data_IF_168030911225
#
_entry.id   IF_168030911225
#
_cell.length_a   1.000
_cell.length_b   1.000
_cell.length_c   1.000
_cell.angle_alpha   90.00
_cell.angle_beta   90.00
_cell.angle_gamma   90.00
#
_symmetry.space_group_name_H-M   'P 1'
#
loop_
_entity.id
_entity.type
_entity.pdbx_description
1 polymer ?
#
# COMPACT_ATOMS: atom_id res chain seq x y z
N UNK A 1 0.80 -26.59 -4.21
CA UNK A 1 -0.42 -26.08 -4.56
C UNK A 1 -0.99 -25.30 -3.83
N UNK A 2 -1.09 -24.02 -3.89
CA UNK A 2 -1.78 -22.91 -2.98
C UNK A 2 -3.20 -22.53 -3.82
N UNK A 3 -3.81 -22.36 -2.83
CA UNK A 3 -4.88 -22.27 -3.55
C UNK A 3 -5.36 -20.78 -3.10
N UNK A 4 -4.83 -20.01 -4.07
CA UNK A 4 -5.30 -18.97 -4.42
C UNK A 4 -6.28 -18.70 -5.66
N UNK A 5 -6.82 -19.64 -6.50
CA UNK A 5 -7.28 -19.59 -7.89
C UNK A 5 -9.09 -19.45 -7.70
N UNK A 6 -9.53 -19.37 -6.68
CA UNK A 6 -11.30 -19.52 -6.20
C UNK A 6 -11.90 -18.31 -5.29
N UNK A 7 -12.09 -17.21 -6.24
CA UNK A 7 -13.50 -16.29 -6.24
C UNK A 7 -13.09 -14.75 -6.77
N UNK A 8 -13.53 -14.17 -7.80
CA UNK A 8 -13.73 -13.20 -8.49
C UNK A 8 -14.83 -13.49 -10.02
N UNK A 9 -16.12 -14.02 -9.77
CA UNK A 9 -16.95 -13.94 -10.13
C UNK A 9 -17.99 -13.10 -9.66
N UNK A 10 -17.26 -11.78 -10.37
CA UNK A 10 -18.48 -10.25 -9.48
C UNK A 10 -19.38 -10.72 -10.08
N UNK A 11 -20.82 -10.33 -9.46
CA UNK A 11 -21.91 -10.36 -10.25
C UNK A 11 -21.89 -9.13 -10.76
N UNK A 12 -22.22 -9.60 -12.44
CA UNK A 12 -23.21 -8.12 -13.08
C UNK A 12 -23.82 -7.43 -13.04
N UNK A 13 -23.63 -6.34 -11.81
CA UNK A 13 -24.29 -5.44 -11.49
C UNK A 13 -25.00 -4.60 -12.30
N UNK A 14 -25.96 -4.33 -13.39
CA UNK A 14 -26.19 -3.93 -14.19
C UNK A 14 -27.14 -2.87 -13.57
N UNK A 15 -26.19 -1.81 -13.49
CA UNK A 15 -26.48 -0.44 -12.93
C UNK A 15 -27.40 0.62 -14.33
N UNK A 16 -27.98 0.62 -14.92
CA UNK A 16 -28.43 1.28 -15.99
C UNK A 16 -28.02 2.59 -16.34
N UNK A 17 -27.44 3.06 -15.36
CA UNK A 17 -26.85 4.63 -15.07
C UNK A 17 -25.40 4.85 -15.28
N UNK A 18 -24.90 4.15 -15.10
CA UNK A 18 -23.13 3.98 -15.58
C UNK A 18 -22.93 3.54 -16.54
N UNK A 19 -22.29 4.64 -17.87
CA UNK A 19 -21.90 3.54 -19.17
C UNK A 19 -20.61 3.08 -18.90
N UNK A 20 -20.85 1.40 -19.17
CA UNK A 20 -20.23 0.16 -19.15
C UNK A 20 -19.08 0.60 -20.18
N UNK A 21 -17.44 1.20 -19.81
CA UNK A 21 -16.80 1.02 -21.40
C UNK A 21 -16.33 -0.50 -21.01
N UNK A 22 -16.61 -1.13 -22.42
CA UNK A 22 -16.42 -2.33 -22.57
C UNK A 22 -14.82 -2.83 -22.39
N UNK A 23 -13.85 -2.50 -21.75
CA UNK A 23 -12.70 -2.65 -20.94
C UNK A 23 -12.84 -4.28 -21.17
N UNK A 24 -11.81 -5.00 -22.84
CA UNK A 24 -11.70 -6.28 -23.08
C UNK A 24 -11.28 -7.15 -21.77
N UNK A 25 -11.29 -8.39 -21.35
CA UNK A 25 -10.96 -8.83 -19.99
C UNK A 25 -9.43 -9.02 -20.14
N UNK A 26 -8.49 -9.54 -20.83
CA UNK A 26 -7.38 -9.22 -21.40
C UNK A 26 -6.84 -8.43 -20.81
N UNK A 27 -7.26 -6.81 -21.38
CA UNK A 27 -6.67 -5.41 -21.41
C UNK A 27 -6.93 -4.98 -19.58
N UNK A 28 -7.89 -5.36 -19.10
CA UNK A 28 -8.16 -5.29 -17.21
C UNK A 28 -7.00 -6.25 -17.27
N UNK A 29 -7.24 -7.48 -17.06
CA UNK A 29 -5.63 -8.31 -16.61
C UNK A 29 -4.63 -7.43 -16.90
N UNK A 30 -4.25 -6.96 -17.31
CA UNK A 30 -2.91 -5.99 -18.09
C UNK A 30 -2.67 -4.82 -17.59
N UNK A 31 -3.73 -4.36 -17.32
CA UNK A 31 -3.78 -3.46 -16.66
C UNK A 31 -3.40 -3.58 -14.70
N UNK A 32 -4.17 -4.90 -14.41
CA UNK A 32 -3.95 -5.47 -13.29
C UNK A 32 -2.46 -5.83 -12.62
N UNK A 33 -1.85 -6.77 -13.60
CA UNK A 33 -0.06 -6.98 -13.73
C UNK A 33 0.30 -6.23 -13.41
N UNK A 34 0.28 -4.59 -14.12
CA UNK A 34 1.37 -3.31 -13.67
C UNK A 34 0.98 -2.86 -11.88
N UNK A 35 0.07 -2.86 -11.28
CA UNK A 35 -0.36 -2.69 -9.75
C UNK A 35 -0.41 -3.74 -9.15
N UNK A 36 0.31 -5.01 -9.35
CA UNK A 36 0.53 -5.61 -8.30
C UNK A 36 1.82 -5.74 -7.36
N UNK A 37 2.60 -5.61 -8.11
CA UNK A 37 3.88 -4.75 -6.97
C UNK A 37 3.81 -2.97 -6.93
N UNK A 38 2.71 -3.33 -5.96
CA UNK A 38 2.27 -1.89 -5.99
C UNK A 38 1.73 -1.71 -4.24
N UNK A 39 2.13 -0.54 -3.74
CA UNK A 39 1.35 -0.03 -2.28
C UNK A 39 1.20 1.08 -1.91
N UNK A 40 0.01 0.99 -1.03
CA UNK A 40 -0.62 2.28 -1.08
C UNK A 40 0.38 3.04 0.52
N UNK A 41 0.42 3.91 0.44
CA UNK A 41 1.13 4.58 2.20
C UNK A 41 0.29 6.01 2.06
N UNK A 42 0.21 6.29 3.51
CA UNK A 42 -0.45 7.32 4.25
C UNK A 42 0.55 7.62 5.61
N UNK A 43 0.95 9.05 5.71
CA UNK A 43 2.02 9.77 6.45
C UNK A 43 1.14 9.87 7.58
N UNK A 44 1.14 8.90 9.24
CA UNK A 44 0.08 9.51 10.04
C UNK A 44 0.17 10.97 10.83
N UNK A 45 -0.67 11.76 10.94
CA UNK A 45 -0.40 12.87 12.07
C UNK A 45 0.26 14.08 11.42
N UNK A 46 1.31 13.66 10.09
CA UNK A 46 1.99 15.20 9.12
C UNK A 46 2.16 14.73 7.72
N UNK A 47 2.18 16.37 7.39
CA UNK A 47 1.52 15.95 5.99
C UNK A 47 3.56 16.55 5.49
N UNK A 48 3.79 15.68 4.28
CA UNK A 48 5.39 16.32 3.71
C UNK A 48 5.12 16.70 2.09
N UNK A 49 6.01 17.78 1.89
CA UNK A 49 6.09 17.49 0.31
C UNK A 49 6.20 16.57 -0.37
N UNK A 50 5.81 16.48 -1.69
CA UNK A 50 5.79 15.33 -2.27
C UNK A 50 7.56 14.48 -2.51
N UNK A 51 8.25 15.71 -2.94
CA UNK A 51 9.65 15.65 -3.47
C UNK A 51 10.63 14.85 -2.10
N UNK A 52 10.18 15.08 -0.69
CA UNK A 52 10.64 15.07 0.67
C UNK A 52 10.14 13.46 1.04
N UNK A 53 8.53 13.22 1.08
CA UNK A 53 8.14 11.90 0.70
C UNK A 53 9.14 10.74 -0.29
N UNK A 54 8.84 11.14 -1.65
CA UNK A 54 9.63 10.63 -2.91
C UNK A 54 11.26 10.41 -1.99
N UNK A 55 12.52 11.21 -1.85
CA UNK A 55 13.25 11.05 -1.32
C UNK A 55 13.68 9.98 -0.72
N UNK A 56 12.51 10.17 0.51
CA UNK A 56 12.50 9.14 1.55
C UNK A 56 13.05 7.90 1.25
N UNK A 57 11.34 7.49 0.95
CA UNK A 57 10.88 6.50 -0.05
C UNK A 57 11.86 5.37 -0.86
N UNK A 58 12.75 6.28 -1.71
CA UNK A 58 13.59 6.11 -2.39
C UNK A 58 14.55 5.70 -1.49
N UNK A 59 14.93 6.12 -0.44
CA UNK A 59 16.15 5.51 0.75
C UNK A 59 15.84 4.43 1.28
N UNK A 60 14.79 4.44 1.69
CA UNK A 60 13.99 3.23 2.64
C UNK A 60 14.09 1.93 1.78
N UNK A 61 13.48 2.33 0.67
CA UNK A 61 12.82 1.12 -0.53
C UNK A 61 13.31 0.93 -1.62
N UNK A 62 14.00 1.65 -2.14
CA UNK A 62 14.73 0.87 -3.29
C UNK A 62 16.61 0.54 -3.14
N UNK A 63 16.27 -0.58 -2.91
CA UNK A 63 17.53 -1.63 -1.77
C UNK A 63 17.95 -2.22 -3.30
N UNK A 64 17.12 -2.98 -4.27
CA UNK A 64 17.27 -3.87 -4.92
C UNK A 64 16.84 -3.18 -6.41
N UNK A 65 16.13 -2.84 -6.44
CA UNK A 65 15.45 -1.95 -7.87
C UNK A 65 14.79 -0.52 -7.63
N UNK A 66 14.45 0.10 -8.70
CA UNK A 66 13.95 1.60 -8.51
C UNK A 66 12.64 1.69 -7.72
N UNK A 67 11.97 2.45 -7.64
CA UNK A 67 10.26 2.84 -7.42
C UNK A 67 10.12 3.93 -8.36
N UNK A 68 8.46 3.91 -8.05
CA UNK A 68 7.79 4.74 -8.65
C UNK A 68 6.90 4.93 -7.96
N UNK A 69 7.01 6.62 -7.54
CA UNK A 69 6.37 6.87 -6.35
C UNK A 69 5.14 8.32 -7.41
N UNK A 70 3.91 7.93 -7.08
CA UNK A 70 2.71 8.82 -7.79
C UNK A 70 2.18 9.44 -6.16
N UNK A 71 1.91 10.37 -6.04
CA UNK A 71 0.94 11.33 -5.06
C UNK A 71 -0.74 11.45 -5.41
N UNK A 72 -1.39 10.47 -4.49
CA UNK A 72 -2.58 10.45 -4.47
C UNK A 72 -3.54 11.47 -3.60
N UNK A 73 -4.96 11.93 -3.87
CA UNK A 73 -5.49 12.87 -3.06
C UNK A 73 -5.44 12.40 -1.66
N UNK A 74 -5.61 13.28 -0.88
CA UNK A 74 -6.15 13.16 0.81
C UNK A 74 -4.56 12.66 1.66
N UNK A 75 -3.27 12.75 1.09
CA UNK A 75 -2.00 12.51 1.56
C UNK A 75 -1.65 11.04 1.80
N UNK A 76 -2.45 9.95 0.76
CA UNK A 76 -2.23 8.87 -0.13
C UNK A 76 -0.81 9.13 -1.10
N UNK A 77 -0.59 8.20 -0.74
CA UNK A 77 0.60 7.93 -2.04
C UNK A 77 0.59 6.70 -2.50
N UNK A 78 0.90 6.08 -3.76
CA UNK A 78 0.95 5.36 -4.51
C UNK A 78 2.61 4.60 -4.84
N UNK A 79 2.98 3.64 -4.46
CA UNK A 79 4.68 2.89 -4.71
C UNK A 79 4.72 1.59 -5.59
N UNK A 80 4.84 1.81 -6.23
CA UNK A 80 5.05 1.06 -7.80
C UNK A 80 6.84 0.20 -7.67
N UNK A 81 6.73 -0.92 -6.99
CA UNK A 81 8.59 -1.79 -7.07
C UNK A 81 8.83 -2.34 -8.23
N UNK A 82 9.69 -1.93 -8.59
CA UNK A 82 10.71 -3.16 -9.91
C UNK A 82 11.07 -4.28 -9.62
N UNK A 83 11.56 -4.29 -8.25
CA UNK A 83 12.02 -5.52 -7.67
C UNK A 83 10.75 -6.10 -6.77
N UNK A 84 10.33 -7.23 -6.54
CA UNK A 84 10.01 -8.38 -5.68
C UNK A 84 10.28 -8.47 -4.56
N UNK A 85 11.20 -8.39 -4.11
CA UNK A 85 12.25 -7.99 -2.63
C UNK A 85 11.97 -7.03 -2.06
N UNK A 86 12.25 -5.83 -2.96
CA UNK A 86 11.64 -4.61 -2.32
C UNK A 86 10.39 -4.48 -2.07
N UNK A 87 10.04 -4.59 -2.75
CA UNK A 87 8.25 -5.36 -2.61
C UNK A 87 7.82 -5.62 -1.55
N UNK A 88 8.49 -7.04 -1.15
CA UNK A 88 7.93 -7.88 -0.03
C UNK A 88 8.27 -7.34 1.37
N UNK A 89 9.99 -7.13 1.11
CA UNK A 89 10.31 -6.08 2.57
C UNK A 89 9.64 -4.87 2.96
N UNK A 90 9.14 -3.93 1.77
CA UNK A 90 8.24 -2.51 1.88
C UNK A 90 7.17 -3.18 2.96
N UNK A 91 6.05 -4.15 2.20
CA UNK A 91 5.06 -4.70 2.87
C UNK A 91 5.15 -5.57 4.47
N UNK A 92 6.12 -6.05 4.40
CA UNK A 92 6.10 -7.49 5.70
C UNK A 92 7.49 -6.97 6.53
N UNK A 93 8.21 -5.94 6.20
CA UNK A 93 9.47 -5.33 7.15
C UNK A 93 9.08 -4.69 8.22
N UNK A 94 8.01 -4.38 8.27
CA UNK A 94 7.58 -3.82 9.85
C UNK A 94 7.12 -2.26 9.98
N UNK A 95 6.71 -1.64 10.85
CA UNK A 95 6.33 -0.42 10.31
C UNK A 95 7.50 0.35 10.27
N UNK A 96 7.16 1.16 9.17
CA UNK A 96 7.89 2.15 8.58
C UNK A 96 7.56 3.41 9.34
N UNK A 97 8.73 4.83 9.35
CA UNK A 97 8.53 5.99 9.91
C UNK A 97 9.22 7.37 9.01
N UNK A 98 8.66 8.18 8.59
CA UNK A 98 9.35 9.09 7.64
C UNK A 98 9.42 10.08 8.65
N UNK A 99 10.50 10.93 9.01
CA UNK A 99 10.33 11.63 10.23
C UNK A 99 9.96 11.99 11.42
N UNK A 100 10.53 10.82 12.06
CA UNK A 100 9.39 9.87 12.99
C UNK A 100 8.25 9.96 13.00
N UNK A 101 7.06 10.01 12.22
CA UNK A 101 5.98 9.85 11.83
C UNK A 101 5.81 8.31 11.14
N UNK A 102 5.00 7.38 11.76
CA UNK A 102 4.44 6.21 11.57
C UNK A 102 3.84 6.60 9.71
N UNK A 103 4.12 5.40 8.88
CA UNK A 103 3.32 5.51 7.80
C UNK A 103 2.47 4.57 7.66
N UNK A 104 0.92 4.28 6.92
CA UNK A 104 0.33 3.29 7.04
C UNK A 104 1.42 2.42 5.91
N UNK A 105 1.52 0.92 5.51
CA UNK A 105 1.49 0.63 4.42
C UNK A 105 0.36 -0.65 4.45
N UNK A 106 -0.15 -0.57 2.74
CA UNK A 106 -1.54 -1.60 2.38
C UNK A 106 -1.00 -2.45 1.13
N UNK A 107 -1.14 -3.30 0.35
CA UNK A 107 -1.46 -3.52 -1.34
C UNK A 107 -2.21 -2.73 -1.78
N UNK A 108 -1.99 -2.27 -3.28
CA UNK A 108 -2.81 -1.32 -3.65
C UNK A 108 -3.88 -2.79 -4.31
N UNK A 109 -5.29 -2.01 -4.19
CA UNK A 109 -6.66 -2.51 -4.56
C UNK A 109 -6.92 -1.60 -5.73
N UNK A 110 -7.96 -2.27 -6.74
CA UNK A 110 -8.66 -1.72 -7.44
C UNK A 110 -9.94 -0.76 -6.42
N UNK A 111 -9.90 0.05 -6.97
CA UNK A 111 -10.86 0.64 -6.35
C UNK A 111 -10.96 1.66 -5.33
N UNK A 112 -9.83 1.47 -4.93
CA UNK A 112 -9.49 2.70 -3.68
C UNK A 112 -9.90 3.85 -3.59
N UNK A 113 -10.81 4.36 -3.01
CA UNK A 113 -11.59 5.35 -2.57
C UNK A 113 -10.57 5.67 -1.17
N UNK A 114 -9.87 6.83 -1.48
CA UNK A 114 -9.22 7.81 -0.16
C UNK A 114 -10.65 8.25 0.73
N UNK A 115 -11.89 8.73 0.64
CA UNK A 115 -12.28 9.51 0.97
C UNK A 115 -13.01 8.39 2.20
N UNK A 116 -13.39 6.84 1.45
CA UNK A 116 -14.17 6.26 2.87
C UNK A 116 -13.42 5.66 3.48
N UNK A 117 -11.89 5.25 3.19
CA UNK A 117 -11.05 4.95 3.98
C UNK A 117 -10.76 5.59 4.91
N UNK A 118 -10.94 6.02 6.43
CA UNK A 118 -10.50 5.93 7.49
C UNK A 118 -9.82 4.96 8.08
N UNK A 119 -8.62 5.12 8.45
CA UNK A 119 -7.50 4.85 9.23
C UNK A 119 -8.16 3.97 10.34
N UNK A 120 -9.43 3.46 10.48
CA UNK A 120 -9.97 2.67 11.40
C UNK A 120 -9.00 1.85 12.51
N UNK A 121 -8.12 1.00 11.82
CA UNK A 121 -7.46 0.35 12.40
C UNK A 121 -6.01 0.26 11.57
N UNK A 122 -4.69 0.19 12.06
CA UNK A 122 -3.27 0.10 11.75
C UNK A 122 -2.51 -1.01 12.99
N UNK A 123 -2.21 -1.75 11.75
CA UNK A 123 -1.06 -2.56 12.97
C UNK A 123 0.39 -1.90 13.12
N UNK A 124 0.62 -1.00 14.13
CA UNK A 124 1.65 -0.51 14.64
C UNK A 124 2.42 -1.23 15.80
N UNK A 125 4.09 -1.10 15.91
CA UNK A 125 4.83 -1.52 16.92
C UNK A 125 5.03 -0.52 17.76
N UNK A 126 4.63 -1.22 19.00
CA UNK A 126 4.97 0.00 20.04
C UNK A 126 5.52 -0.23 20.75
N UNK A 127 6.68 0.26 21.12
CA UNK A 127 8.04 0.22 21.80
C UNK A 127 8.20 1.07 23.05
N UNK A 128 7.47 0.19 24.28
CA UNK A 128 7.33 1.15 25.87
C UNK A 128 8.88 1.13 26.29
N UNK A 129 9.38 2.40 26.19
CA UNK A 129 10.87 3.02 27.10
C UNK A 129 10.14 2.57 28.93
N UNK A 130 11.46 1.92 29.50
CA UNK A 130 11.12 1.60 30.87
C UNK A 130 10.41 0.19 31.09
N UNK A 131 9.73 -0.87 30.25
CA UNK A 131 9.62 -1.78 30.62
C UNK A 131 10.42 -2.93 31.15
N UNK A 132 10.43 -3.05 32.34
CA UNK A 132 11.09 -4.25 33.18
C UNK A 132 11.15 -5.36 31.97
N UNK A 133 12.84 -5.75 31.77
CA UNK A 133 12.85 -7.25 30.96
C UNK A 133 11.63 -8.42 31.78
N UNK A 134 12.36 -8.24 33.35
CA UNK A 134 11.07 -9.06 34.30
C UNK A 134 9.26 -9.57 33.68
N UNK A 135 8.58 -8.54 32.70
CA UNK A 135 7.56 -8.24 32.01
C UNK A 135 7.35 -8.57 30.79
N UNK A 136 8.23 -9.57 29.84
CA UNK A 136 8.31 -9.76 28.67
C UNK A 136 8.09 -10.59 28.69
N UNK A 137 7.16 -11.75 29.07
CA UNK A 137 7.26 -13.13 28.77
C UNK A 137 7.12 -14.18 27.72
N UNK A 138 7.58 -15.17 27.71
CA UNK A 138 7.94 -16.43 26.86
C UNK A 138 7.04 -17.07 26.61
#
# INVERSE_FOLDING_TARGET
MREDDLDDEVPEDDDPKCPTIPFKAMEKIRYRRKWRSALIIKVLGQTFPFQAISRRLESIWAKHGAIQVASMSWGFYAVRFMSEMDYVQAADGGPWTIGGHYITVRPWRKGFDPRTVEVARTMVWARFPGLPIEFINR
#
